data_IF_051928650516
#
_entry.id   IF_051928650516
#
_cell.length_a   1.000
_cell.length_b   1.000
_cell.length_c   1.000
_cell.angle_alpha   90.00
_cell.angle_beta   90.00
_cell.angle_gamma   90.00
#
_symmetry.space_group_name_H-M   'P 1'
#
loop_
_entity.id
_entity.type
_entity.pdbx_description
1 polymer ?
#
# COMPACT_ATOMS: atom_id res chain seq x y z
N UNK A 1 -6.07 -9.95 1.06
CA UNK A 1 -6.93 -8.52 0.93
C UNK A 1 -6.54 -7.71 1.37
N UNK A 2 -6.26 -6.67 0.69
CA UNK A 2 -5.90 -5.31 1.19
C UNK A 2 -7.13 -4.49 1.49
N UNK A 3 -7.99 -4.69 2.82
CA UNK A 3 -9.10 -3.81 2.92
C UNK A 3 -7.98 -2.38 3.84
N UNK A 4 -8.19 -1.55 2.93
CA UNK A 4 -8.12 -0.12 3.98
C UNK A 4 -9.43 -0.28 4.78
N UNK A 5 -9.41 -0.05 5.93
CA UNK A 5 -10.56 0.45 6.51
C UNK A 5 -11.56 1.23 6.52
N UNK A 6 -11.52 1.89 5.33
CA UNK A 6 -11.97 3.28 4.79
C UNK A 6 -13.50 2.90 4.50
N UNK A 7 -13.81 1.97 4.61
CA UNK A 7 -15.27 1.40 4.11
C UNK A 7 -16.57 0.98 4.94
N UNK A 8 -15.92 1.01 6.09
CA UNK A 8 -16.93 0.87 6.96
C UNK A 8 -17.12 1.99 8.10
N UNK A 9 -18.15 2.05 8.86
CA UNK A 9 -18.90 3.16 9.74
C UNK A 9 -17.55 2.86 10.49
N UNK A 10 -17.50 4.22 11.22
CA UNK A 10 -16.15 4.16 12.52
C UNK A 10 -16.63 3.29 13.67
N UNK A 11 -18.24 3.80 13.83
CA UNK A 11 -19.18 2.36 14.85
C UNK A 11 -19.19 0.95 14.34
N UNK A 12 -18.76 0.29 13.23
CA UNK A 12 -18.57 -0.76 12.22
C UNK A 12 -17.06 -1.51 12.58
N UNK A 13 -16.48 -0.19 12.92
CA UNK A 13 -14.57 -0.77 13.18
C UNK A 13 -14.60 -1.00 14.30
N UNK A 14 -14.93 0.03 15.01
CA UNK A 14 -14.85 -0.42 16.67
C UNK A 14 -15.65 -1.52 17.17
N UNK A 15 -16.91 -2.35 16.64
CA UNK A 15 -16.97 -3.28 16.62
C UNK A 15 -16.26 -4.65 16.22
N UNK A 16 -15.89 -4.29 15.00
CA UNK A 16 -15.25 -5.59 14.49
C UNK A 16 -13.62 -5.34 16.16
N UNK A 17 -13.05 -4.56 15.62
CA UNK A 17 -12.13 -4.53 16.58
C UNK A 17 -12.40 -5.62 18.14
N UNK A 18 -13.35 -5.22 18.94
CA UNK A 18 -13.78 -6.02 20.12
C UNK A 18 -14.04 -7.04 19.58
N UNK A 19 -14.75 -7.56 18.82
CA UNK A 19 -14.80 -8.90 18.09
C UNK A 19 -13.42 -9.63 17.82
N UNK A 20 -12.77 -8.80 17.16
CA UNK A 20 -11.26 -9.65 16.80
C UNK A 20 -10.53 -9.40 18.18
N UNK A 21 -11.01 -9.07 19.20
CA UNK A 21 -10.12 -8.44 20.71
C UNK A 21 -10.25 -10.13 20.88
N UNK A 22 -11.48 -10.08 21.26
CA UNK A 22 -11.93 -11.26 22.35
C UNK A 22 -11.65 -12.66 21.79
N UNK A 23 -11.86 -12.55 20.02
CA UNK A 23 -10.99 -14.01 19.57
C UNK A 23 -9.68 -13.88 19.68
N UNK A 24 -9.12 -13.00 19.89
CA UNK A 24 -7.28 -13.41 20.11
C UNK A 24 -7.05 -13.55 21.55
N UNK A 25 -7.75 -13.49 22.57
CA UNK A 25 -7.96 -13.53 23.88
C UNK A 25 -8.31 -14.97 24.10
N UNK A 26 -9.51 -15.56 23.61
CA UNK A 26 -9.56 -17.05 23.21
C UNK A 26 -8.55 -17.98 22.27
N UNK A 27 -7.94 -17.56 21.54
CA UNK A 27 -7.23 -18.06 20.61
C UNK A 27 -5.84 -18.33 21.59
N UNK A 28 -5.16 -17.34 22.43
CA UNK A 28 -4.46 -17.66 23.42
C UNK A 28 -4.40 -18.50 24.30
N UNK A 29 -5.49 -18.24 24.84
CA UNK A 29 -6.10 -19.48 26.17
C UNK A 29 -5.91 -20.92 26.18
N UNK A 30 -6.20 -21.29 24.32
CA UNK A 30 -6.53 -22.07 23.71
C UNK A 30 -5.16 -22.68 22.75
N UNK A 31 -4.08 -21.89 22.91
CA UNK A 31 -3.29 -22.00 22.49
C UNK A 31 -3.12 -22.20 20.64
N UNK A 32 -3.78 -21.76 20.21
CA UNK A 32 -4.18 -22.14 18.76
C UNK A 32 -3.33 -20.29 17.86
N UNK A 33 -1.98 -20.94 17.95
CA UNK A 33 -0.79 -19.85 17.06
C UNK A 33 -1.07 -19.54 15.85
N UNK A 34 -1.62 -20.29 15.09
CA UNK A 34 -2.19 -19.59 13.52
C UNK A 34 -3.16 -18.51 13.49
N UNK A 35 -4.05 -18.71 14.37
CA UNK A 35 -4.96 -17.88 14.28
C UNK A 35 -5.15 -16.34 15.34
N UNK A 36 -3.84 -16.89 16.36
CA UNK A 36 -3.48 -15.72 16.96
C UNK A 36 -2.60 -14.96 16.04
N UNK A 37 -1.93 -15.31 14.95
CA UNK A 37 -1.17 -14.81 13.81
C UNK A 37 -1.86 -13.79 13.07
N UNK A 38 -3.42 -14.81 12.61
CA UNK A 38 -4.55 -14.32 11.44
C UNK A 38 -4.76 -12.74 12.35
N UNK A 39 -5.14 -12.92 14.00
CA UNK A 39 -6.19 -11.87 14.56
C UNK A 39 -4.67 -10.66 14.41
N UNK A 40 -3.32 -10.68 14.64
CA UNK A 40 -2.65 -10.26 14.55
C UNK A 40 -2.66 -9.26 13.25
N UNK A 41 -2.32 -9.89 12.18
CA UNK A 41 -2.49 -9.28 11.18
C UNK A 41 -3.25 -8.19 10.65
N UNK A 42 -5.14 -8.43 11.47
CA UNK A 42 -5.99 -7.56 10.83
C UNK A 42 -5.54 -6.37 11.98
N UNK A 43 -5.33 -6.96 13.17
CA UNK A 43 -5.18 -5.61 14.79
C UNK A 43 -4.44 -4.78 13.60
N UNK A 44 -3.01 -5.16 12.82
CA UNK A 44 -2.16 -4.45 12.48
C UNK A 44 -2.82 -3.45 11.69
N UNK A 45 -2.96 -3.88 10.59
CA UNK A 45 -3.78 -3.34 9.51
C UNK A 45 -5.14 -2.02 10.33
N UNK A 46 -5.90 -2.21 11.53
CA UNK A 46 -6.77 -1.23 12.06
C UNK A 46 -5.45 -0.37 12.47
N UNK A 47 -4.77 -0.53 13.43
CA UNK A 47 -3.95 0.90 14.16
C UNK A 47 -2.39 1.10 13.50
N UNK A 48 -1.84 0.86 11.69
CA UNK A 48 -0.95 0.80 11.16
C UNK A 48 -0.69 2.61 11.14
N UNK A 49 -1.59 2.97 11.11
CA UNK A 49 -1.46 4.28 10.85
C UNK A 49 -2.06 5.50 12.02
N UNK A 50 -2.45 5.01 13.05
CA UNK A 50 -3.53 5.43 14.14
C UNK A 50 -2.81 5.28 15.73
N UNK A 51 -2.33 4.01 16.45
CA UNK A 51 -1.63 4.04 17.73
C UNK A 51 -0.21 3.12 17.24
N UNK A 52 0.34 3.55 17.67
CA UNK A 52 2.37 3.20 17.31
C UNK A 52 2.33 2.24 18.39
N UNK A 53 1.97 2.05 19.64
CA UNK A 53 2.27 1.07 20.12
C UNK A 53 1.38 -0.32 20.37
N UNK A 54 0.15 0.24 19.90
CA UNK A 54 -0.71 -1.24 19.85
C UNK A 54 -0.43 -1.92 18.53
N UNK A 55 0.07 -1.04 17.11
CA UNK A 55 1.14 -1.84 15.95
C UNK A 55 1.92 -2.28 16.18
N UNK A 56 3.30 -2.29 17.02
CA UNK A 56 4.47 -2.84 16.98
C UNK A 56 3.94 -3.82 18.11
N UNK A 57 3.00 -3.92 19.01
CA UNK A 57 2.91 -5.17 19.84
C UNK A 57 2.10 -5.99 19.18
N UNK A 58 1.21 -5.89 18.09
CA UNK A 58 0.77 -6.62 17.07
C UNK A 58 1.57 -7.41 15.81
N UNK A 59 2.36 -6.59 15.69
CA UNK A 59 3.49 -7.10 14.54
C UNK A 59 4.72 -8.33 15.28
N UNK A 60 5.03 -7.61 16.68
CA UNK A 60 6.20 -8.09 17.24
C UNK A 60 5.17 -9.52 17.78
N UNK A 61 4.17 -9.84 18.02
CA UNK A 61 3.04 -11.13 18.63
C UNK A 61 3.01 -11.88 17.32
N UNK A 62 2.58 -11.10 16.21
CA UNK A 62 2.34 -11.79 14.99
C UNK A 62 3.55 -13.09 14.20
N UNK A 63 4.54 -12.03 14.40
CA UNK A 63 6.04 -12.10 13.77
C UNK A 63 6.35 -13.39 14.92
N UNK A 64 6.42 -13.18 16.23
CA UNK A 64 7.19 -14.59 16.99
C UNK A 64 6.06 -15.58 16.64
N UNK A 65 4.87 -15.55 16.65
CA UNK A 65 3.81 -16.66 16.36
C UNK A 65 3.76 -16.92 15.32
N UNK A 66 4.17 -16.24 13.85
CA UNK A 66 4.63 -17.12 12.62
C UNK A 66 5.93 -17.69 12.62
N UNK A 67 6.85 -17.42 13.63
CA UNK A 67 7.83 -17.97 13.76
C UNK A 67 7.76 -19.71 14.34
N UNK A 68 7.03 -19.39 15.70
CA UNK A 68 6.82 -20.57 16.33
C UNK A 68 5.90 -22.04 15.66
N UNK A 69 5.20 -21.58 14.18
CA UNK A 69 4.90 -22.11 13.59
C UNK A 69 5.41 -22.68 12.19
N UNK A 70 6.65 -22.02 12.39
CA UNK A 70 7.18 -21.91 10.82
C UNK A 70 6.85 -21.98 9.34
N UNK A 71 6.19 -20.99 9.73
CA UNK A 71 5.29 -20.59 8.56
C UNK A 71 5.87 -19.15 7.74
N UNK A 72 6.75 -19.78 6.15
CA UNK A 72 7.26 -18.49 6.05
C UNK A 72 6.56 -17.77 4.84
N UNK A 73 5.49 -17.91 4.76
CA UNK A 73 4.42 -16.99 4.10
C UNK A 73 4.07 -15.81 4.98
N UNK A 74 3.37 -16.30 6.35
CA UNK A 74 3.20 -15.31 7.19
C UNK A 74 4.42 -14.29 7.82
N UNK A 75 5.39 -15.05 8.02
CA UNK A 75 6.58 -14.34 8.45
C UNK A 75 7.02 -12.98 7.20
N UNK A 76 6.75 -13.18 5.98
CA UNK A 76 7.42 -12.61 4.77
C UNK A 76 6.23 -11.42 4.57
N UNK A 77 4.98 -11.27 5.18
CA UNK A 77 3.39 -10.87 4.99
C UNK A 77 3.79 -10.24 6.40
N UNK A 78 4.42 -10.24 7.60
CA UNK A 78 5.01 -9.25 9.04
C UNK A 78 5.77 -8.20 8.64
N UNK A 79 6.46 -8.99 7.47
CA UNK A 79 7.48 -7.96 7.79
C UNK A 79 7.16 -7.21 6.81
N UNK A 80 6.21 -7.38 5.51
CA UNK A 80 5.67 -6.33 4.30
C UNK A 80 5.32 -5.32 5.06
N UNK A 81 4.60 -5.69 6.67
CA UNK A 81 3.77 -4.69 7.32
C UNK A 81 4.70 -4.00 8.07
N UNK A 82 6.15 -4.30 8.52
CA UNK A 82 6.79 -3.88 9.39
C UNK A 82 7.39 -2.57 8.47
N UNK A 83 7.80 -3.04 7.08
CA UNK A 83 8.18 -1.80 5.76
C UNK A 83 6.74 -0.92 5.87
N UNK A 84 5.81 -1.48 5.81
CA UNK A 84 4.64 0.08 5.69
C UNK A 84 5.16 0.57 7.01
N UNK A 85 5.03 0.05 8.40
CA UNK A 85 5.31 0.45 9.50
C UNK A 85 6.19 1.52 9.15
N UNK A 86 7.68 1.42 9.02
CA UNK A 86 8.66 2.28 8.74
C UNK A 86 8.76 3.16 7.92
N UNK A 87 8.29 2.76 6.55
CA UNK A 87 8.11 3.64 5.55
C UNK A 87 6.81 4.97 5.91
N UNK A 88 5.80 4.81 7.03
CA UNK A 88 5.31 5.75 7.24
C UNK A 88 5.52 6.60 8.11
N UNK A 89 6.76 6.51 9.01
CA UNK A 89 7.53 6.61 9.92
C UNK A 89 8.66 7.76 9.37
N UNK A 90 9.06 7.36 8.03
CA UNK A 90 10.25 8.14 7.23
C UNK A 90 11.51 7.43 7.73
N UNK A 91 11.56 5.47 8.07
CA UNK A 91 12.52 5.04 8.70
C UNK A 91 13.11 4.33 7.47
N UNK A 92 13.58 5.19 7.04
CA UNK A 92 14.38 4.24 5.41
C UNK A 92 15.35 3.32 5.52
N UNK A 93 16.34 3.47 6.74
CA UNK A 93 16.60 2.03 7.05
C UNK A 93 15.97 1.09 7.10
N UNK A 94 15.27 0.67 7.88
CA UNK A 94 14.41 -0.06 8.39
C UNK A 94 13.65 -0.47 7.39
N UNK A 95 12.61 0.03 6.43
CA UNK A 95 12.04 -0.38 5.33
C UNK A 95 12.41 -0.99 4.72
N UNK A 96 14.18 -0.46 4.53
CA UNK A 96 15.10 -1.45 3.17
C UNK A 96 15.03 -2.72 3.98
N UNK A 97 15.75 -3.06 5.39
CA UNK A 97 16.06 -3.87 6.01
C UNK A 97 14.69 -5.15 5.89
N UNK A 98 13.23 -4.59 6.24
CA UNK A 98 12.16 -5.95 6.10
C UNK A 98 11.68 -5.93 4.79
N UNK A 99 12.20 -4.89 3.59
CA UNK A 99 11.52 -5.41 2.48
C UNK A 99 12.93 -6.23 1.87
N UNK A 100 14.01 -6.31 2.39
CA UNK A 100 14.76 -7.04 1.93
C UNK A 100 14.26 -9.14 2.15
N UNK A 101 14.58 -8.33 4.07
CA UNK A 101 14.03 -9.97 4.35
C UNK A 101 12.68 -10.75 3.98
N UNK A 102 11.81 -10.01 3.39
CA UNK A 102 10.69 -10.14 2.63
C UNK A 102 11.09 -11.13 1.49
N UNK A 103 11.55 -10.34 0.68
CA UNK A 103 12.42 -10.53 -0.71
C UNK A 103 12.96 -11.96 -0.43
N UNK A 104 14.09 -12.03 0.50
CA UNK A 104 14.50 -12.76 0.58
C UNK A 104 13.90 -14.42 0.87
N UNK A 105 12.73 -14.21 1.69
CA UNK A 105 11.53 -15.40 2.09
C UNK A 105 11.19 -15.72 0.74
N UNK A 106 10.36 -15.23 0.00
CA UNK A 106 9.27 -15.06 -0.83
C UNK A 106 10.34 -16.01 -2.05
N UNK A 107 11.51 -15.14 -2.71
CA UNK A 107 12.49 -16.08 -3.48
C UNK A 107 12.86 -17.58 -2.83
N UNK A 108 12.86 -18.11 -1.67
CA UNK A 108 13.06 -19.08 -1.40
C UNK A 108 12.02 -20.14 -0.99
N UNK A 109 10.71 -19.47 -1.09
CA UNK A 109 9.39 -20.56 -1.14
C UNK A 109 8.96 -20.43 -2.53
N UNK A 110 9.58 -19.74 -3.05
CA UNK A 110 8.78 -19.54 -4.78
C UNK A 110 7.44 -18.66 -5.09
N UNK A 111 7.29 -17.73 -4.22
CA UNK A 111 5.78 -17.00 -4.18
C UNK A 111 6.29 -15.92 -5.15
N UNK A 112 5.94 -16.07 -6.34
CA UNK A 112 6.49 -14.95 -7.57
C UNK A 112 5.15 -13.69 -7.18
N UNK A 113 3.85 -13.57 -6.69
CA UNK A 113 3.04 -12.51 -6.37
C UNK A 113 3.79 -11.92 -5.00
N UNK A 114 4.31 -12.44 -3.90
CA UNK A 114 4.84 -12.19 -3.13
C UNK A 114 6.26 -11.57 -3.12
N UNK A 115 7.16 -12.05 -4.48
CA UNK A 115 8.36 -11.83 -4.88
C UNK A 115 8.14 -9.95 -5.51
N UNK A 116 7.20 -10.36 -6.55
CA UNK A 116 6.81 -9.06 -7.38
C UNK A 116 6.54 -7.88 -6.24
N UNK A 117 5.72 -8.17 -5.04
CA UNK A 117 5.08 -7.24 -4.13
C UNK A 117 6.87 -6.66 -3.67
N UNK A 118 7.65 -7.64 -2.89
CA UNK A 118 8.94 -7.44 -2.56
C UNK A 118 10.09 -6.16 -3.73
N UNK A 119 10.01 -6.95 -4.87
CA UNK A 119 10.59 -5.74 -5.67
C UNK A 119 10.16 -4.34 -6.00
N UNK A 120 8.85 -4.39 -5.86
CA UNK A 120 8.18 -2.93 -5.56
C UNK A 120 8.71 -2.54 -4.25
N UNK A 121 8.65 -2.93 -3.30
CA UNK A 121 9.28 -2.35 -1.95
C UNK A 121 10.40 -1.97 -1.88
N UNK A 122 11.53 -2.57 -2.69
CA UNK A 122 13.28 -2.41 -2.47
C UNK A 122 12.86 -1.06 -3.79
N UNK A 123 12.13 -1.24 -4.74
CA UNK A 123 12.31 -0.44 -5.93
C UNK A 123 11.85 1.37 -5.20
N UNK A 124 10.74 1.64 -4.51
CA UNK A 124 10.95 2.38 -3.73
C UNK A 124 11.74 2.79 -2.93
N UNK A 125 12.48 1.92 -2.15
CA UNK A 125 13.35 2.54 -1.31
C UNK A 125 14.53 3.25 -1.92
N UNK A 126 14.82 2.90 -3.45
CA UNK A 126 16.22 2.97 -4.80
C UNK A 126 15.18 4.30 -4.65
N UNK A 127 13.80 4.57 -5.22
CA UNK A 127 13.49 5.93 -5.42
C UNK A 127 13.38 7.24 -4.40
N UNK A 128 13.21 6.83 -2.89
CA UNK A 128 13.23 7.66 -2.01
C UNK A 128 14.84 7.98 -1.66
N UNK A 129 15.53 6.94 -1.86
CA UNK A 129 17.37 7.81 -1.95
C UNK A 129 17.95 8.31 -3.29
N UNK A 130 16.98 8.43 -4.39
CA UNK A 130 17.61 9.27 -5.38
C UNK A 130 18.55 8.02 -6.40
N UNK A 131 18.22 6.94 -6.51
CA UNK A 131 18.80 5.98 -7.06
C UNK A 131 18.18 5.23 -8.14
N UNK A 132 17.73 6.39 -9.36
CA UNK A 132 16.92 6.37 -9.84
C UNK A 132 16.62 5.19 -11.22
N UNK A 133 17.65 4.84 -11.43
CA UNK A 133 18.24 3.44 -12.25
C UNK A 133 17.91 2.41 -11.47
N UNK A 134 18.38 2.34 -10.14
CA UNK A 134 18.14 0.91 -9.48
C UNK A 134 16.57 0.64 -9.15
N UNK A 135 16.03 2.00 -9.06
CA UNK A 135 14.18 2.10 -8.70
C UNK A 135 13.97 1.29 -10.06
N UNK A 136 13.93 1.99 -11.38
CA UNK A 136 13.95 1.31 -12.44
C UNK A 136 13.74 -0.36 -12.81
N UNK A 137 15.00 -1.04 -12.52
CA UNK A 137 15.34 -2.42 -12.68
C UNK A 137 14.17 -2.83 -11.70
N UNK A 138 14.43 -2.38 -10.44
CA UNK A 138 13.77 -3.23 -9.37
C UNK A 138 12.02 -3.22 -9.97
N UNK A 139 11.60 -1.77 -10.14
CA UNK A 139 9.70 -1.64 -10.41
C UNK A 139 10.06 -2.89 -11.75
N UNK A 140 10.44 -2.29 -12.12
CA UNK A 140 10.68 -3.32 -13.78
C UNK A 140 9.74 -4.94 -13.16
N UNK A 141 10.96 -5.61 -12.59
CA UNK A 141 11.05 -6.75 -12.78
C UNK A 141 9.29 -7.22 -11.62
N UNK A 142 9.12 -6.10 -10.74
CA UNK A 142 7.87 -5.92 -10.25
C UNK A 142 6.90 -6.06 -11.22
N UNK A 143 6.78 -5.18 -12.35
CA UNK A 143 5.73 -4.99 -13.56
C UNK A 143 5.64 -6.65 -14.02
N UNK A 144 7.00 -6.73 -14.51
CA UNK A 144 7.02 -8.34 -15.17
C UNK A 144 5.73 -9.37 -15.17
N UNK A 145 6.34 -9.45 -13.63
CA UNK A 145 5.93 -10.27 -12.71
C UNK A 145 4.34 -9.96 -12.70
N UNK A 146 3.78 -9.23 -12.33
CA UNK A 146 2.36 -8.38 -12.20
C UNK A 146 1.39 -8.68 -13.63
N UNK A 147 2.34 -7.74 -14.58
CA UNK A 147 1.52 -8.26 -15.88
C UNK A 147 1.18 -9.47 -16.12
N UNK A 148 1.83 -10.73 -15.59
CA UNK A 148 1.34 -12.00 -16.22
C UNK A 148 0.16 -12.48 -15.10
N UNK A 149 0.00 -11.59 -14.49
CA UNK A 149 -1.03 -12.46 -12.73
C UNK A 149 -2.13 -11.51 -12.95
N UNK A 150 -3.15 -12.00 -12.24
CA UNK A 150 -4.90 -11.53 -11.90
C UNK A 150 -5.04 -10.65 -10.85
N UNK A 151 -3.07 -10.12 -10.31
CA UNK A 151 -3.59 -9.36 -9.56
C UNK A 151 -3.43 -7.67 -9.57
N UNK A 152 -4.59 -6.98 -10.45
CA UNK A 152 -4.57 -5.86 -10.53
C UNK A 152 -4.50 -4.84 -9.63
N UNK A 153 -4.67 -5.10 -8.50
CA UNK A 153 -4.31 -4.02 -7.66
C UNK A 153 -2.83 -3.56 -7.37
N UNK A 154 -1.61 -4.98 -7.02
CA UNK A 154 -0.42 -4.80 -7.14
C UNK A 154 -0.04 -4.45 -8.59
N UNK A 155 -0.42 -4.72 -9.56
CA UNK A 155 -0.20 -4.23 -10.59
C UNK A 155 -0.12 -2.46 -10.80
N UNK A 156 -1.54 -2.15 -10.26
CA UNK A 156 -1.84 -0.67 -10.86
C UNK A 156 -0.86 0.27 -9.75
N UNK A 157 -0.15 -0.40 -8.51
CA UNK A 157 0.38 0.10 -7.32
C UNK A 157 2.36 -0.06 -8.36
N UNK A 158 2.74 -0.82 -8.59
CA UNK A 158 3.71 -1.07 -9.45
C UNK A 158 3.65 -0.09 -10.94
N UNK A 159 2.86 0.35 -11.20
CA UNK A 159 2.78 1.50 -12.40
C UNK A 159 2.58 3.01 -11.99
N UNK A 160 1.94 3.25 -10.73
CA UNK A 160 2.07 4.12 -9.65
C UNK A 160 3.65 4.38 -9.60
N UNK A 161 4.00 3.14 -8.96
CA UNK A 161 5.42 3.56 -8.31
C UNK A 161 6.61 3.80 -9.50
N UNK A 162 6.62 3.36 -10.58
CA UNK A 162 7.13 3.79 -12.27
C UNK A 162 6.26 5.25 -12.80
N UNK A 163 5.42 5.75 -12.71
CA UNK A 163 5.09 6.83 -12.57
C UNK A 163 5.90 8.22 -11.87
N UNK A 164 5.79 7.46 -10.47
CA UNK A 164 6.25 8.37 -9.59
C UNK A 164 7.98 8.61 -10.08
N UNK A 165 8.41 7.68 -10.37
CA UNK A 165 10.01 7.70 -10.61
C UNK A 165 10.35 8.69 -12.19
N UNK A 166 9.31 8.45 -12.97
CA UNK A 166 8.85 9.45 -14.41
C UNK A 166 8.88 10.54 -14.56
N UNK A 167 7.94 10.97 -13.19
CA UNK A 167 7.80 12.24 -12.21
C UNK A 167 8.75 12.83 -12.04
N UNK A 168 9.38 12.34 -11.27
CA UNK A 168 10.96 13.58 -10.48
C UNK A 168 12.09 13.13 -11.41
N UNK A 169 11.84 12.06 -12.39
CA UNK A 169 13.09 12.52 -13.60
C UNK A 169 12.47 13.37 -14.74
N UNK A 170 10.76 14.04 -14.62
CA UNK A 170 10.59 15.09 -15.36
C UNK A 170 9.86 14.02 -16.56
N UNK A 171 10.29 13.32 -16.54
CA UNK A 171 9.40 12.41 -18.35
C UNK A 171 7.75 12.69 -17.71
N UNK A 172 7.26 13.81 -17.81
CA UNK A 172 5.83 14.38 -17.23
C UNK A 172 5.15 13.54 -18.26
N UNK A 173 5.31 12.71 -19.75
CA UNK A 173 4.41 12.01 -20.49
C UNK A 173 4.55 10.50 -20.26
N UNK A 174 5.89 10.08 -19.85
CA UNK A 174 5.30 8.59 -18.89
C UNK A 174 4.88 8.65 -18.27
N UNK A 175 5.30 9.35 -17.34
CA UNK A 175 4.58 9.40 -16.02
C UNK A 175 2.95 9.15 -16.20
N UNK A 176 2.28 10.24 -17.11
CA UNK A 176 1.25 10.19 -17.30
C UNK A 176 0.44 8.65 -17.86
N UNK A 177 1.34 8.20 -18.72
CA UNK A 177 0.58 7.23 -19.32
C UNK A 177 1.02 6.11 -18.00
N UNK A 178 1.31 5.95 -17.87
CA UNK A 178 2.14 4.66 -16.61
C UNK A 178 0.80 5.40 -15.03
N UNK A 179 0.42 6.00 -14.60
CA UNK A 179 -1.13 6.69 -14.14
C UNK A 179 -2.00 6.48 -14.28
N UNK A 180 -2.40 6.64 -15.90
CA UNK A 180 -3.81 6.15 -16.72
C UNK A 180 -3.52 4.97 -16.63
N UNK A 181 -2.62 3.59 -16.91
CA UNK A 181 -2.40 2.65 -16.90
C UNK A 181 -3.14 2.08 -15.23
N UNK A 182 -2.45 2.76 -14.47
CA UNK A 182 -2.80 2.17 -13.36
C UNK A 182 -4.65 2.60 -12.59
N UNK A 183 -4.82 3.69 -13.36
CA UNK A 183 -6.15 4.35 -13.20
C UNK A 183 -7.41 3.43 -14.21
N UNK A 184 -7.18 3.02 -15.14
CA UNK A 184 -7.77 1.94 -16.02
C UNK A 184 -8.02 0.63 -14.99
N UNK A 185 -6.33 0.17 -14.68
CA UNK A 185 -6.14 -1.20 -13.84
C UNK A 185 -7.49 -1.24 -12.75
N UNK A 186 -7.31 -0.22 -12.10
CA UNK A 186 -8.58 -0.13 -10.68
C UNK A 186 -9.68 0.49 -10.70
N UNK A 187 -10.39 0.78 -11.89
CA UNK A 187 -11.77 1.25 -12.04
C UNK A 187 -12.36 0.20 -12.80
N UNK A 188 -11.74 -0.26 -13.29
CA UNK A 188 -11.87 -2.25 -14.06
C UNK A 188 -12.43 -2.60 -12.37
N UNK A 189 -12.30 -2.59 -11.36
CA UNK A 189 -12.22 -3.09 -9.87
C UNK A 189 -13.41 -2.73 -9.45
N UNK A 190 -14.06 -1.96 -9.99
CA UNK A 190 -15.36 -0.83 -8.95
C UNK A 190 -14.33 -0.32 -7.75
N UNK A 191 -13.23 -0.45 -7.84
CA UNK A 191 -12.46 0.25 -6.06
C UNK A 191 -11.75 1.45 -7.06
N UNK A 192 -12.07 2.79 -6.67
CA UNK A 192 -11.86 4.44 -6.95
C UNK A 192 -10.66 4.49 -6.65
N UNK A 193 -9.16 4.90 -7.00
CA UNK A 193 -8.07 5.28 -5.88
C UNK A 193 -8.37 6.64 -6.65
N UNK A 194 -9.19 7.59 -5.67
CA UNK A 194 -8.55 9.37 -5.60
C UNK A 194 -7.61 9.35 -6.09
N UNK A 195 -6.36 8.73 -5.36
CA UNK A 195 -4.97 9.15 -5.22
C UNK A 195 -4.64 9.21 -6.98
N UNK A 196 -5.01 7.64 -7.62
CA UNK A 196 -4.26 8.21 -8.91
C UNK A 196 -5.35 9.21 -9.68
N UNK A 197 -5.98 9.51 -9.62
CA UNK A 197 -6.70 10.67 -10.23
C UNK A 197 -5.82 11.85 -9.87
N UNK A 198 -5.50 12.20 -8.13
CA UNK A 198 -5.11 13.48 -7.96
C UNK A 198 -3.62 13.29 -8.70
N UNK A 199 -2.44 12.52 -8.64
CA UNK A 199 -0.99 12.36 -9.37
C UNK A 199 -1.25 12.08 -11.29
N UNK A 200 -2.77 12.37 -11.80
CA UNK A 200 -3.11 12.55 -12.72
C UNK A 200 -3.18 14.02 -13.19
N UNK A 201 -3.98 14.50 -12.31
CA UNK A 201 -4.48 16.11 -12.07
C UNK A 201 -2.73 16.66 -12.22
N UNK A 202 -2.12 16.27 -11.16
CA UNK A 202 -0.66 17.29 -10.69
C UNK A 202 -0.07 17.06 -12.49
N UNK A 203 0.38 16.03 -12.81
CA UNK A 203 1.05 15.94 -13.89
C UNK A 203 0.39 16.78 -15.13
N UNK A 204 -0.99 17.18 -14.92
CA UNK A 204 -1.42 17.80 -16.55
C UNK A 204 -1.09 18.92 -16.03
N UNK A 205 -1.35 19.51 -14.15
CA UNK A 205 -0.77 20.68 -14.28
C UNK A 205 0.85 21.13 -14.32
N UNK A 206 1.79 20.28 -13.72
CA UNK A 206 3.20 20.23 -14.37
C UNK A 206 3.42 20.58 -16.05
N UNK A 207 2.55 19.75 -16.31
CA UNK A 207 2.66 20.24 -18.62
C UNK A 207 1.90 21.22 -18.97
N UNK A 208 1.29 22.12 -18.00
CA UNK A 208 0.43 23.23 -17.95
C UNK A 208 -1.20 23.57 -18.56
N UNK A 209 -1.24 22.22 -18.66
CA UNK A 209 -2.47 21.59 -19.01
C UNK A 209 -3.81 21.76 -17.77
N UNK A 210 -3.47 23.46 -17.44
CA UNK A 210 -4.53 23.82 -16.53
C UNK A 210 -5.62 23.34 -16.66
N UNK A 211 -6.50 23.21 -17.31
CA UNK A 211 -8.22 22.90 -17.69
C UNK A 211 -8.11 21.48 -17.31
N UNK A 212 -7.54 20.68 -17.82
CA UNK A 212 -7.54 19.19 -17.35
C UNK A 212 -7.38 18.96 -15.77
N UNK A 213 -6.33 19.26 -15.38
CA UNK A 213 -6.39 19.26 -14.30
C UNK A 213 -7.24 19.63 -13.37
N UNK A 214 -8.20 20.71 -13.56
CA UNK A 214 -9.12 21.62 -12.80
C UNK A 214 -10.33 20.72 -13.09
N UNK A 215 -10.35 20.19 -14.06
CA UNK A 215 -11.90 19.54 -14.19
C UNK A 215 -11.41 17.77 -14.02
N UNK A 216 -10.28 17.38 -13.58
CA UNK A 216 -10.00 16.01 -13.05
C UNK A 216 -9.92 16.19 -11.03
N UNK A 217 -9.50 17.53 -10.73
CA UNK A 217 -10.26 17.62 -9.46
C UNK A 217 -11.46 18.25 -9.11
N UNK A 218 -12.57 18.86 -9.82
CA UNK A 218 -13.70 19.08 -9.88
C UNK A 218 -14.17 17.55 -9.50
N UNK A 219 -13.63 16.50 -10.89
CA UNK A 219 -14.60 15.10 -10.26
C UNK A 219 -14.32 14.59 -9.27
N UNK A 220 -13.28 14.54 -8.50
CA UNK A 220 -12.83 13.76 -7.51
C UNK A 220 -13.45 15.03 -6.13
N UNK A 221 -14.03 15.79 -6.21
CA UNK A 221 -14.59 16.74 -5.12
C UNK A 221 -15.99 16.40 -4.89
N UNK A 222 -16.71 16.52 -6.39
CA UNK A 222 -18.13 16.35 -6.60
C UNK A 222 -18.08 14.08 -5.78
N UNK A 223 -17.26 13.51 -5.92
CA UNK A 223 -17.01 12.29 -5.27
C UNK A 223 -17.14 11.98 -4.42
N UNK A 224 -16.22 13.23 -3.62
CA UNK A 224 -15.63 13.41 -1.80
C UNK A 224 -16.69 13.72 -1.63
N UNK A 225 -17.68 14.78 -1.81
CA UNK A 225 -18.99 15.27 -1.57
C UNK A 225 -20.07 13.97 -0.92
N UNK A 226 -20.39 12.72 -3.07
CA UNK A 226 -20.92 12.19 -2.54
C UNK A 226 -20.92 11.01 -1.06
N UNK A 227 -19.41 10.66 -0.84
CA UNK A 227 -19.05 9.99 0.33
C UNK A 227 -18.73 10.94 1.38
N UNK A 228 -19.19 12.18 1.76
CA UNK A 228 -18.87 12.46 2.74
C UNK A 228 -17.34 12.71 3.39
N UNK A 229 -16.69 12.77 2.37
CA UNK A 229 -15.49 12.84 3.15
C UNK A 229 -14.40 14.26 3.16
N UNK A 230 -14.76 15.15 4.28
CA UNK A 230 -14.25 16.24 4.54
C UNK A 230 -13.17 16.75 4.32
N UNK A 231 -12.16 16.05 4.26
CA UNK A 231 -10.38 16.30 4.13
C UNK A 231 -9.94 16.45 2.75
N UNK A 232 -10.63 15.23 2.07
CA UNK A 232 -10.20 15.11 0.28
C UNK A 232 -10.84 16.78 0.10
N UNK A 233 -12.17 17.21 0.25
CA UNK A 233 -12.64 18.63 -0.36
C UNK A 233 -11.58 19.52 0.29
N UNK A 234 -11.02 20.03 1.50
CA UNK A 234 -10.01 20.77 1.70
C UNK A 234 -8.92 20.84 0.80
N UNK A 235 -8.64 19.80 1.06
CA UNK A 235 -7.07 19.37 -0.08
C UNK A 235 -6.94 19.49 -1.48
N UNK A 236 -8.24 19.55 -1.84
CA UNK A 236 -8.62 19.95 -3.40
C UNK A 236 -8.77 21.57 -3.53
N UNK A 237 -9.65 22.37 -2.70
CA UNK A 237 -10.26 23.73 -2.79
C UNK A 237 -8.92 24.14 -2.54
N UNK A 238 -7.87 24.16 -2.07
CA UNK A 238 -6.06 24.64 -1.75
C UNK A 238 -5.78 24.45 -3.49
N UNK A 239 -6.01 23.28 -3.81
CA UNK A 239 -5.27 23.18 -5.44
C UNK A 239 -6.07 23.85 -6.57
N UNK A 240 -7.53 24.22 -6.16
CA UNK A 240 -8.31 25.50 -6.67
C UNK A 240 -8.42 26.45 -7.23
N UNK A 241 -7.86 27.26 -5.83
CA UNK A 241 -7.96 28.56 -5.33
C UNK A 241 -6.33 28.70 -5.99
#
# INVERSE_FOLDING_TARGET
RFFRAQDFSKKDNEEAEKLILKALEIYRRTSRKYKITECCEILVNMYIYSNDDLTLKYLEEGLRTSLEINNDLMISQFFRQYAVYHYSKGDIPQFLNYSKKMKEIYQRIDDKVGLGIAYRYVGEFYKLTNKWEEAYQELQKSYDIFKETDHNLEFAATQESLGDLFKIQGDLRKALKYYNQAHQLIADLNQYPWFVIENIAEIYFLMGDVDRSLDMHKELMERYEARSQKKGISDNLCKLG
#
